data_IF_104398956707
#
_entry.id   IF_104398956707
#
_cell.length_a   1.000
_cell.length_b   1.000
_cell.length_c   1.000
_cell.angle_alpha   90.00
_cell.angle_beta   90.00
_cell.angle_gamma   90.00
#
_symmetry.space_group_name_H-M   'P 1'
#
loop_
_entity.id
_entity.type
_entity.pdbx_description
1 polymer ?
#
# COMPACT_ATOMS: atom_id res chain seq x y z
N UNK A 1 7.23 -5.42 6.32
CA UNK A 1 6.18 -6.26 5.00
C UNK A 1 7.01 -6.84 4.16
N UNK A 2 6.61 -8.17 3.80
CA UNK A 2 6.89 -9.23 2.61
C UNK A 2 7.80 -7.81 1.07
N UNK A 3 8.50 -8.50 0.63
CA UNK A 3 9.40 -7.76 -0.81
C UNK A 3 9.17 -9.05 -1.75
N UNK A 4 7.92 -9.05 -2.80
CA UNK A 4 8.02 -9.84 -3.93
C UNK A 4 8.66 -9.28 -5.14
N UNK A 5 9.34 -10.05 -6.14
CA UNK A 5 10.09 -9.44 -7.34
C UNK A 5 10.38 -10.77 -8.27
N UNK A 6 10.30 -11.21 -9.57
CA UNK A 6 10.96 -11.48 -10.56
C UNK A 6 10.19 -11.00 -11.98
N UNK A 7 10.37 -12.36 -12.49
CA UNK A 7 10.72 -12.07 -13.60
C UNK A 7 10.18 -13.28 -14.61
N UNK A 8 9.72 -12.94 -16.05
CA UNK A 8 9.47 -14.50 -17.39
C UNK A 8 9.21 -13.72 -18.24
N UNK A 9 10.37 -14.70 -19.03
CA UNK A 9 11.01 -14.52 -20.11
C UNK A 9 10.56 -16.25 -20.70
N UNK A 10 10.14 -16.49 -22.12
CA UNK A 10 9.59 -17.87 -22.66
C UNK A 10 11.04 -18.14 -23.26
N UNK A 11 11.90 -17.14 -23.71
CA UNK A 11 12.75 -17.65 -24.98
C UNK A 11 14.03 -17.96 -24.72
N UNK A 12 13.88 -17.74 -23.11
CA UNK A 12 15.53 -18.46 -22.62
C UNK A 12 14.44 -19.12 -21.25
N UNK A 13 16.09 -20.48 -20.46
CA UNK A 13 15.86 -21.09 -19.13
C UNK A 13 16.23 -20.46 -18.30
N UNK A 14 14.92 -19.80 -17.37
CA UNK A 14 15.50 -19.13 -16.11
C UNK A 14 15.35 -20.11 -14.72
N UNK A 15 15.44 -21.48 -15.60
CA UNK A 15 16.63 -22.37 -14.19
C UNK A 15 17.78 -22.18 -14.39
N UNK A 16 18.73 -21.50 -14.99
CA UNK A 16 19.79 -21.73 -15.12
C UNK A 16 20.56 -20.77 -14.31
N UNK A 17 21.89 -20.78 -13.61
CA UNK A 17 21.93 -20.34 -12.52
C UNK A 17 22.06 -18.56 -12.86
N UNK A 18 22.22 -18.16 -13.68
CA UNK A 18 22.33 -16.82 -14.11
C UNK A 18 21.22 -15.98 -13.75
N UNK A 19 20.08 -16.59 -14.35
CA UNK A 19 18.62 -16.32 -13.89
C UNK A 19 18.15 -16.27 -12.49
N UNK A 20 18.20 -17.40 -12.13
CA UNK A 20 18.20 -17.52 -10.80
C UNK A 20 19.05 -16.71 -9.89
N UNK A 21 20.12 -16.49 -9.80
CA UNK A 21 21.00 -15.14 -9.46
C UNK A 21 20.43 -14.51 -9.92
N UNK A 22 19.87 -13.56 -10.74
CA UNK A 22 19.28 -12.68 -11.19
C UNK A 22 18.02 -12.23 -10.48
N UNK A 23 17.32 -12.68 -9.99
CA UNK A 23 16.03 -13.02 -9.10
C UNK A 23 16.41 -13.11 -7.62
N UNK A 24 17.77 -13.59 -7.52
CA UNK A 24 17.92 -13.44 -6.16
C UNK A 24 17.95 -12.20 -5.94
N UNK A 25 19.19 -10.97 -6.58
CA UNK A 25 19.46 -9.68 -6.61
C UNK A 25 18.55 -8.83 -6.83
N UNK A 26 17.16 -9.26 -7.30
CA UNK A 26 16.02 -8.36 -7.21
C UNK A 26 15.61 -8.64 -6.18
N UNK A 27 15.14 -9.75 -5.46
CA UNK A 27 14.75 -9.73 -3.90
C UNK A 27 15.90 -9.64 -3.14
N UNK A 28 17.05 -9.24 -2.71
CA UNK A 28 18.03 -8.54 -2.22
C UNK A 28 17.83 -7.28 -1.91
N UNK A 29 17.32 -6.58 -3.03
CA UNK A 29 17.29 -5.04 -3.29
C UNK A 29 15.79 -4.83 -2.48
N UNK A 30 15.08 -5.68 -2.03
CA UNK A 30 14.15 -5.87 -1.06
C UNK A 30 13.94 -5.91 0.37
N UNK A 31 15.47 -6.34 0.56
CA UNK A 31 16.24 -6.84 2.23
C UNK A 31 15.28 -6.29 3.31
N UNK A 32 15.03 -4.97 3.05
CA UNK A 32 14.81 -3.88 4.04
C UNK A 32 13.35 -3.98 4.83
N UNK A 33 11.96 -4.86 3.28
CA UNK A 33 10.90 -4.90 3.71
C UNK A 33 10.67 -5.95 4.18
N UNK A 34 11.95 -7.20 4.11
CA UNK A 34 11.43 -8.76 4.38
C UNK A 34 12.56 -9.35 5.05
N UNK A 35 13.53 -8.68 6.40
CA UNK A 35 14.15 -9.53 6.71
C UNK A 35 14.21 -10.89 7.52
N UNK A 36 13.44 -11.51 7.75
CA UNK A 36 13.37 -12.57 8.65
C UNK A 36 13.77 -13.84 7.60
N UNK A 37 13.16 -13.39 6.00
CA UNK A 37 13.57 -14.50 5.74
C UNK A 37 13.65 -14.16 3.96
N UNK A 38 14.47 -15.30 2.70
CA UNK A 38 14.29 -15.21 1.78
C UNK A 38 14.28 -16.37 0.96
N UNK A 39 13.70 -16.29 -0.47
CA UNK A 39 13.55 -17.45 -1.28
C UNK A 39 13.32 -17.03 -2.44
N UNK A 40 14.13 -18.29 -3.59
CA UNK A 40 14.46 -17.93 -5.13
C UNK A 40 13.68 -19.06 -5.29
N UNK A 41 12.96 -19.69 -6.37
CA UNK A 41 12.05 -20.48 -6.94
C UNK A 41 12.26 -19.89 -8.54
N UNK A 42 12.32 -21.05 -9.38
CA UNK A 42 12.43 -20.88 -10.76
C UNK A 42 11.89 -21.78 -11.74
N UNK A 43 11.04 -21.93 -12.71
CA UNK A 43 10.37 -22.91 -13.59
C UNK A 43 11.38 -22.44 -15.01
N UNK A 44 11.54 -23.19 -16.40
CA UNK A 44 11.67 -22.68 -17.36
C UNK A 44 11.31 -21.49 -18.01
N UNK A 45 10.51 -20.86 -17.43
CA UNK A 45 9.41 -19.61 -18.17
C UNK A 45 9.52 -18.10 -17.30
N UNK A 46 9.89 -18.78 -15.74
CA UNK A 46 9.40 -17.59 -15.00
C UNK A 46 10.54 -18.01 -13.79
N UNK A 47 11.08 -16.83 -12.87
CA UNK A 47 11.48 -16.82 -11.52
C UNK A 47 10.86 -15.79 -10.46
N UNK A 48 10.97 -16.41 -9.05
CA UNK A 48 10.41 -15.90 -8.16
C UNK A 48 10.84 -15.49 -7.26
N UNK A 49 11.18 -14.44 -6.93
CA UNK A 49 11.80 -13.99 -5.63
C UNK A 49 11.41 -13.53 -4.67
N UNK A 50 11.53 -13.78 -3.00
CA UNK A 50 10.61 -13.38 -1.98
C UNK A 50 11.67 -12.63 -0.67
N UNK A 51 10.99 -11.86 0.02
CA UNK A 51 11.77 -11.22 1.17
C UNK A 51 10.55 -11.41 2.33
N UNK A 52 11.00 -12.17 3.50
CA UNK A 52 9.68 -12.14 4.53
C UNK A 52 10.06 -11.35 5.70
N UNK A 53 8.79 -10.85 5.65
CA UNK A 53 8.10 -10.33 7.64
C UNK A 53 7.24 -10.92 7.67
N UNK A 54 7.71 -11.65 8.72
CA UNK A 54 7.16 -13.44 9.63
C UNK A 54 6.17 -12.26 10.60
N UNK A 55 4.90 -12.77 10.20
CA UNK A 55 3.70 -12.36 11.07
C UNK A 55 2.91 -13.02 11.35
N UNK A 56 1.79 -14.18 9.91
CA UNK A 56 1.41 -14.76 10.63
C UNK A 56 2.24 -16.78 10.47
N UNK A 57 1.95 -17.28 11.01
CA UNK A 57 2.93 -18.98 10.93
C UNK A 57 4.40 -18.46 10.69
N UNK A 58 4.69 -17.93 11.39
CA UNK A 58 6.52 -17.54 11.31
C UNK A 58 7.07 -18.96 11.22
N UNK A 59 6.82 -20.28 11.23
CA UNK A 59 7.76 -21.39 11.36
C UNK A 59 7.38 -22.07 9.82
N UNK A 60 6.65 -22.08 9.39
CA UNK A 60 5.72 -22.65 7.86
C UNK A 60 5.31 -21.74 6.48
N UNK A 61 5.67 -20.49 6.75
CA UNK A 61 5.23 -19.37 5.91
C UNK A 61 6.45 -19.38 5.30
N UNK A 62 6.92 -20.13 4.48
CA UNK A 62 8.43 -19.70 3.42
C UNK A 62 7.44 -19.37 2.27
N UNK A 63 8.10 -18.59 1.55
CA UNK A 63 7.92 -18.32 0.16
C UNK A 63 9.21 -18.27 -0.66
N UNK A 64 9.19 -18.20 -2.05
CA UNK A 64 8.01 -18.77 -2.81
C UNK A 64 7.09 -19.86 -2.54
N UNK A 65 5.63 -19.81 -2.67
CA UNK A 65 5.29 -21.01 -2.30
C UNK A 65 5.07 -22.23 -3.25
N UNK A 66 5.16 -23.04 -3.71
CA UNK A 66 4.87 -24.23 -4.74
C UNK A 66 4.34 -25.20 -4.30
N UNK A 67 3.58 -25.68 -5.19
CA UNK A 67 3.04 -27.24 -5.89
C UNK A 67 3.33 -27.35 -7.32
N UNK A 68 3.88 -28.92 -6.92
CA UNK A 68 3.84 -30.17 -8.12
C UNK A 68 2.81 -30.68 -8.73
N UNK A 69 1.98 -30.12 -9.46
CA UNK A 69 1.12 -31.26 -10.45
C UNK A 69 1.31 -31.73 -11.16
N UNK A 70 -0.07 -32.96 -11.64
CA UNK A 70 0.20 -33.45 -12.95
C UNK A 70 0.56 -32.55 -14.08
N UNK A 71 0.08 -31.69 -14.14
CA UNK A 71 0.51 -30.87 -15.62
C UNK A 71 1.19 -29.74 -15.31
N UNK A 72 2.37 -29.50 -14.23
CA UNK A 72 2.55 -28.39 -14.36
C UNK A 72 3.02 -28.01 -12.93
N UNK A 73 3.88 -27.21 -12.36
CA UNK A 73 3.95 -26.67 -11.05
C UNK A 73 3.08 -25.24 -11.15
N UNK A 74 2.79 -25.00 -9.70
CA UNK A 74 2.67 -24.00 -9.67
C UNK A 74 2.87 -22.91 -8.26
N UNK A 75 3.48 -21.92 -8.42
CA UNK A 75 4.11 -20.79 -8.04
C UNK A 75 3.87 -19.21 -7.43
N UNK A 76 3.80 -19.36 -5.97
CA UNK A 76 3.05 -17.90 -5.55
C UNK A 76 4.28 -17.50 -4.90
N UNK A 77 5.05 -15.97 -5.21
CA UNK A 77 4.77 -14.89 -4.18
C UNK A 77 3.72 -14.23 -3.47
N UNK A 78 3.63 -13.57 -2.36
CA UNK A 78 2.76 -13.10 -2.18
C UNK A 78 3.47 -11.65 -0.68
N UNK A 79 2.71 -10.49 -1.18
CA UNK A 79 3.04 -9.63 -0.26
C UNK A 79 1.52 -9.27 0.57
N UNK A 80 0.69 -9.41 1.38
CA UNK A 80 -0.08 -9.21 2.06
C UNK A 80 -0.94 -9.79 3.09
N UNK A 81 -1.91 -9.60 3.45
CA UNK A 81 -2.53 -10.71 4.61
C UNK A 81 -4.21 -10.75 3.87
N UNK A 82 -4.85 -11.41 4.24
CA UNK A 82 -6.10 -11.64 4.10
C UNK A 82 -6.84 -12.66 4.96
N UNK A 83 -8.05 -11.19 5.17
CA UNK A 83 -8.58 -10.47 6.14
C UNK A 83 -10.33 -12.12 6.59
N UNK A 84 -10.17 -12.94 5.15
CA UNK A 84 -11.19 -14.07 5.17
C UNK A 84 -10.26 -15.00 5.21
N UNK A 85 -9.08 -15.40 5.89
CA UNK A 85 -8.72 -16.63 5.13
C UNK A 85 -9.59 -17.88 6.09
N UNK A 86 -9.90 -17.70 7.46
CA UNK A 86 -10.69 -18.94 7.68
C UNK A 86 -11.75 -19.02 6.95
N UNK A 87 -12.32 -18.22 6.43
CA UNK A 87 -13.45 -18.75 5.31
C UNK A 87 -13.00 -19.53 4.34
N UNK A 88 -12.11 -18.80 3.42
CA UNK A 88 -11.16 -19.82 2.52
C UNK A 88 -10.60 -21.18 2.80
N UNK A 89 -10.28 -21.26 3.69
CA UNK A 89 -9.78 -22.40 4.36
C UNK A 89 -10.78 -23.63 4.64
N UNK A 90 -11.75 -22.99 5.16
CA UNK A 90 -13.16 -23.87 5.50
C UNK A 90 -13.87 -24.32 4.08
N UNK A 91 -13.87 -23.60 3.14
CA UNK A 91 -14.31 -23.79 1.47
C UNK A 91 -13.02 -24.92 1.09
N UNK A 92 -11.71 -24.66 1.62
CA UNK A 92 -10.92 -25.78 0.73
C UNK A 92 -10.94 -26.82 1.07
N UNK A 93 -10.84 -26.79 2.56
CA UNK A 93 -10.93 -27.82 3.55
C UNK A 93 -12.54 -29.12 3.05
N UNK A 94 -13.51 -28.62 2.94
CA UNK A 94 -14.74 -28.96 2.25
C UNK A 94 -14.57 -29.46 1.18
N UNK A 95 -13.41 -29.11 0.08
CA UNK A 95 -13.03 -29.61 -1.14
C UNK A 95 -11.93 -31.00 -1.09
N UNK A 96 -11.51 -31.12 -0.02
CA UNK A 96 -10.64 -32.03 0.57
C UNK A 96 -9.45 -32.00 0.80
N UNK A 97 -9.44 -30.67 -0.07
CA UNK A 97 -7.52 -30.32 -0.11
C UNK A 97 -6.79 -30.32 0.87
N UNK A 98 -5.57 -30.86 1.31
CA UNK A 98 -4.93 -31.20 1.78
C UNK A 98 -4.05 -29.31 2.68
N UNK A 99 -4.27 -29.49 2.97
CA UNK A 99 -3.30 -27.97 4.16
C UNK A 99 -2.21 -28.11 5.26
N UNK A 100 -0.97 -27.66 4.31
CA UNK A 100 -0.03 -28.57 5.39
C UNK A 100 0.13 -27.33 6.88
N UNK A 101 0.08 -25.65 6.60
CA UNK A 101 -0.09 -24.79 7.22
C UNK A 101 -0.91 -23.99 7.73
N UNK A 102 -0.38 -23.13 8.73
CA UNK A 102 -1.82 -22.40 9.14
C UNK A 102 -1.46 -20.77 8.35
N UNK A 103 -1.08 -20.54 7.27
CA UNK A 103 -0.68 -19.32 6.74
C UNK A 103 -2.07 -19.09 5.61
N UNK A 104 -2.75 -17.44 5.29
CA UNK A 104 -2.94 -17.12 4.74
C UNK A 104 -2.61 -17.18 2.92
N UNK A 105 -0.92 -17.41 2.52
CA UNK A 105 -0.14 -17.97 1.81
C UNK A 105 -0.39 -19.34 0.98
N UNK A 106 -1.06 -19.98 1.61
CA UNK A 106 -1.25 -21.75 1.41
C UNK A 106 -2.79 -21.73 1.09
N UNK A 107 -3.49 -21.09 1.44
CA UNK A 107 -5.00 -20.89 1.31
C UNK A 107 -4.84 -19.98 -0.44
N UNK A 108 -4.61 -18.49 -0.45
CA UNK A 108 -4.31 -17.54 -1.31
C UNK A 108 -3.55 -18.84 -2.69
N UNK A 109 -2.38 -19.50 -2.86
CA UNK A 109 -2.08 -20.38 -3.66
C UNK A 109 -3.10 -21.56 -4.31
N UNK A 110 -3.74 -22.27 -3.54
CA UNK A 110 -4.86 -23.06 -3.42
C UNK A 110 -6.29 -22.51 -3.90
N UNK A 111 -6.67 -21.43 -3.65
CA UNK A 111 -7.54 -20.39 -4.19
C UNK A 111 -7.15 -19.99 -5.73
N UNK A 112 -6.04 -19.73 -6.37
CA UNK A 112 -5.37 -19.68 -7.31
C UNK A 112 -5.30 -20.67 -8.74
N UNK A 113 -5.40 -22.09 -7.96
CA UNK A 113 -5.04 -23.24 -8.64
C UNK A 113 -6.27 -24.02 -8.53
N UNK A 114 -7.47 -23.09 -8.05
CA UNK A 114 -8.41 -24.27 -8.18
C UNK A 114 -9.66 -23.72 -9.21
N UNK A 115 -9.40 -21.84 -8.96
CA UNK A 115 -10.39 -20.81 -9.40
C UNK A 115 -9.74 -20.34 -10.36
N UNK A 116 -8.26 -19.91 -10.14
CA UNK A 116 -7.89 -18.91 -11.08
C UNK A 116 -8.03 -17.44 -10.89
N UNK A 117 -8.36 -16.33 -11.79
CA UNK A 117 -9.10 -14.90 -11.59
C UNK A 117 -10.02 -14.79 -10.89
N UNK A 118 -11.42 -16.37 -10.49
CA UNK A 118 -12.35 -15.57 -10.28
C UNK A 118 -12.51 -16.16 -8.76
N UNK A 119 -11.44 -16.33 -8.14
CA UNK A 119 -10.86 -16.48 -6.76
C UNK A 119 -10.77 -14.71 -6.64
N UNK A 120 -10.52 -13.75 -7.31
CA UNK A 120 -10.03 -12.38 -6.50
C UNK A 120 -11.64 -11.52 -6.03
N UNK A 121 -12.46 -11.94 -6.80
CA UNK A 121 -13.92 -11.40 -6.22
C UNK A 121 -14.08 -11.85 -4.93
N UNK A 122 -13.12 -12.94 -4.54
CA UNK A 122 -13.54 -13.80 -3.19
C UNK A 122 -12.65 -12.90 -2.27
N UNK A 123 -11.34 -12.67 -2.66
CA UNK A 123 -10.35 -12.51 -1.34
C UNK A 123 -10.54 -10.66 -0.84
N UNK A 124 -10.47 -11.12 0.62
CA UNK A 124 -10.70 -9.60 1.25
C UNK A 124 -9.85 -9.53 2.33
N UNK A 125 -8.87 -8.30 1.81
CA UNK A 125 -7.35 -8.32 2.48
C UNK A 125 -7.06 -7.27 1.67
N UNK A 126 -5.61 -7.00 2.27
CA UNK A 126 -4.61 -6.17 1.16
C UNK A 126 -3.65 -6.70 1.31
N UNK A 127 -3.53 -6.64 -0.58
CA UNK A 127 -2.14 -7.78 -1.26
C UNK A 127 -1.81 -7.25 -2.54
N UNK A 128 -0.38 -7.65 -2.81
CA UNK A 128 0.16 -7.76 -3.88
C UNK A 128 0.77 -9.32 -3.99
N UNK A 129 0.61 -9.80 -5.41
CA UNK A 129 1.28 -11.36 -5.52
C UNK A 129 1.59 -10.87 -6.84
N UNK A 130 2.55 -12.45 -7.12
CA UNK A 130 2.68 -13.21 -8.22
C UNK A 130 2.40 -14.32 -8.35
N UNK A 131 1.36 -15.07 -9.50
CA UNK A 131 1.11 -16.43 -9.18
C UNK A 131 1.61 -16.88 -10.77
N UNK A 132 2.94 -17.64 -10.48
CA UNK A 132 3.05 -18.51 -11.90
C UNK A 132 1.88 -20.04 -11.61
N UNK A 133 1.07 -20.10 -12.91
CA UNK A 133 0.30 -21.24 -13.34
C UNK A 133 1.32 -22.31 -14.74
N UNK A 134 2.08 -22.96 -14.47
CA UNK A 134 3.05 -24.16 -15.11
C UNK A 134 1.59 -24.90 -15.78
N UNK A 135 0.58 -25.01 -15.71
CA UNK A 135 -0.41 -25.84 -16.54
C UNK A 135 -0.62 -24.82 -17.47
N UNK A 136 -0.88 -23.59 -17.39
CA UNK A 136 -1.38 -22.76 -18.59
C UNK A 136 -0.06 -21.78 -18.96
N UNK A 137 0.91 -22.10 -18.40
CA UNK A 137 2.29 -21.27 -18.91
C UNK A 137 2.22 -20.11 -18.50
N UNK A 138 1.46 -19.26 -17.48
CA UNK A 138 1.06 -17.93 -17.77
C UNK A 138 1.27 -17.63 -16.19
N UNK A 139 2.09 -16.50 -16.05
CA UNK A 139 2.29 -15.56 -14.97
C UNK A 139 1.11 -14.58 -14.98
N UNK A 140 0.75 -14.31 -13.79
CA UNK A 140 -0.55 -13.87 -13.11
C UNK A 140 -0.18 -12.70 -12.20
N UNK A 141 -0.02 -10.81 -12.29
CA UNK A 141 0.27 -10.10 -11.57
C UNK A 141 -0.99 -9.75 -10.40
N UNK A 142 -0.79 -9.31 -9.30
CA UNK A 142 -2.34 -9.07 -9.12
C UNK A 142 -2.32 -8.04 -7.89
N UNK A 143 -2.85 -6.73 -7.89
CA UNK A 143 -2.95 -5.73 -7.07
C UNK A 143 -4.49 -5.83 -6.27
N UNK A 144 -3.91 -5.41 -4.54
CA UNK A 144 -5.54 -5.56 -4.16
C UNK A 144 -6.45 -4.06 -4.04
N UNK A 145 -7.67 -4.49 -3.93
CA UNK A 145 -8.60 -2.98 -4.81
C UNK A 145 -8.61 -1.69 -4.52
N UNK A 146 -7.76 -1.49 -3.40
CA UNK A 146 -7.30 -0.04 -3.04
C UNK A 146 -5.72 0.03 -3.58
N UNK A 147 -4.99 -0.76 -3.56
CA UNK A 147 -3.58 -0.80 -4.02
C UNK A 147 -2.59 -0.35 -2.76
N UNK A 148 -3.37 -1.14 -1.46
CA UNK A 148 -2.49 -1.17 -0.09
C UNK A 148 -1.24 -1.37 -0.20
N UNK A 149 -0.93 -2.81 -1.17
CA UNK A 149 0.45 -3.37 -1.25
C UNK A 149 1.09 -2.73 -2.57
N UNK A 150 2.31 -2.00 -2.71
CA UNK A 150 2.67 -1.57 -4.37
C UNK A 150 3.14 -2.90 -4.96
N UNK A 151 3.00 -2.91 -6.32
CA UNK A 151 3.09 -3.64 -7.31
C UNK A 151 3.73 -2.83 -8.81
N UNK A 152 5.37 -2.49 -8.82
CA UNK A 152 5.92 -2.56 -10.31
C UNK A 152 5.86 -3.78 -11.24
N UNK A 153 6.14 -2.87 -12.89
CA UNK A 153 6.48 -3.89 -13.64
C UNK A 153 7.09 -3.17 -15.06
N UNK A 154 7.54 -3.45 -15.71
CA UNK A 154 8.53 -3.04 -16.59
C UNK A 154 8.44 -4.40 -17.83
N UNK A 155 8.62 -4.05 -19.10
CA UNK A 155 9.64 -4.87 -20.05
C UNK A 155 10.34 -5.03 -20.59
N UNK A 156 10.90 -5.33 -20.66
CA UNK A 156 12.64 -5.39 -21.77
C UNK A 156 13.01 -6.58 -21.97
N UNK A 157 12.62 -6.15 -23.72
CA UNK A 157 13.11 -6.98 -24.65
C UNK A 157 11.52 -7.81 -24.85
N UNK A 158 11.70 -9.90 -24.81
CA UNK A 158 10.84 -10.25 -24.33
C UNK A 158 10.36 -10.95 -22.95
N UNK A 159 11.50 -10.22 -21.96
CA UNK A 159 11.10 -10.27 -20.68
C UNK A 159 10.15 -9.03 -19.38
N UNK A 160 9.31 -9.59 -18.94
CA UNK A 160 8.32 -8.84 -17.93
C UNK A 160 9.24 -8.93 -16.79
N UNK A 161 9.43 -7.88 -16.07
CA UNK A 161 9.97 -7.69 -14.76
C UNK A 161 8.93 -7.34 -13.86
N UNK A 162 8.67 -8.15 -12.81
CA UNK A 162 8.38 -7.15 -11.94
C UNK A 162 8.79 -7.20 -9.74
N UNK A 163 8.20 -6.55 -9.88
CA UNK A 163 8.57 -5.97 -8.18
C UNK A 163 8.05 -4.80 -7.15
N UNK A 164 7.81 -5.51 -5.59
CA UNK A 164 7.03 -4.44 -5.20
C UNK A 164 7.47 -3.11 -5.00
N UNK A 165 9.12 -2.63 -5.23
CA UNK A 165 9.55 -1.40 -5.31
C UNK A 165 10.10 -1.24 -6.58
N UNK A 166 10.97 -0.18 -7.48
CA UNK A 166 11.43 -0.02 -8.33
C UNK A 166 12.64 -0.33 -8.68
N UNK A 167 13.60 -0.41 -7.02
CA UNK A 167 14.96 -0.94 -7.11
C UNK A 167 14.86 -2.07 -7.52
N UNK A 168 13.75 -2.83 -7.20
CA UNK A 168 13.77 -4.40 -7.39
C UNK A 168 14.12 -4.73 -9.11
N UNK A 169 12.96 -4.07 -9.45
CA UNK A 169 13.07 -3.76 -11.53
C UNK A 169 14.99 -3.73 -11.97
N UNK A 170 15.61 -2.47 -11.33
CA UNK A 170 17.15 -1.73 -11.53
C UNK A 170 17.82 -3.04 -11.43
N UNK A 171 17.82 -3.41 -10.16
CA UNK A 171 18.33 -5.17 -10.05
C UNK A 171 18.87 -5.78 -10.95
N UNK A 172 18.13 -6.14 -11.87
CA UNK A 172 17.75 -7.04 -12.85
C UNK A 172 18.96 -6.70 -14.12
N UNK A 173 19.93 -7.23 -14.50
CA UNK A 173 20.77 -7.54 -15.29
C UNK A 173 20.19 -7.03 -16.30
N UNK A 174 20.89 -5.66 -17.50
CA UNK A 174 20.44 -5.07 -18.36
C UNK A 174 19.11 -4.22 -17.98
N UNK A 175 18.29 -4.33 -17.31
CA UNK A 175 17.47 -3.13 -16.69
C UNK A 175 18.19 -1.96 -16.42
N UNK A 176 18.34 -0.77 -17.24
CA UNK A 176 18.82 0.51 -16.52
C UNK A 176 17.66 1.57 -16.57
N UNK A 177 17.27 2.05 -15.41
CA UNK A 177 16.19 3.29 -14.94
C UNK A 177 17.16 4.42 -15.70
N UNK A 178 15.43 5.18 -16.54
CA UNK A 178 15.88 6.55 -17.25
C UNK A 178 14.80 7.37 -16.82
N UNK A 179 14.90 8.73 -16.47
CA UNK A 179 14.59 9.61 -16.57
C UNK A 179 14.06 10.50 -17.54
N UNK A 180 12.91 10.51 -18.35
CA UNK A 180 12.59 11.33 -19.38
C UNK A 180 12.07 12.54 -18.67
N UNK A 181 11.22 13.21 -19.96
CA UNK A 181 10.25 14.46 -19.51
C UNK A 181 9.02 14.45 -18.73
N UNK A 182 8.17 12.96 -18.77
CA UNK A 182 7.01 12.94 -18.03
C UNK A 182 7.24 12.70 -16.30
N UNK A 183 8.34 11.74 -16.80
CA UNK A 183 9.25 11.56 -14.84
C UNK A 183 9.23 12.62 -14.28
N UNK A 184 9.75 13.80 -14.98
CA UNK A 184 10.51 14.86 -14.15
C UNK A 184 8.68 16.06 -14.47
N UNK A 185 7.79 15.27 -15.42
CA UNK A 185 6.57 16.34 -14.36
C UNK A 185 5.82 15.27 -13.21
N UNK A 186 6.03 13.85 -13.15
CA UNK A 186 5.51 13.71 -12.38
C UNK A 186 6.04 14.15 -10.91
N UNK A 187 7.35 13.96 -10.54
CA UNK A 187 7.88 14.40 -9.55
C UNK A 187 7.86 15.83 -9.41
N UNK A 188 7.89 16.54 -10.43
CA UNK A 188 7.75 17.86 -9.87
C UNK A 188 6.40 18.73 -9.59
N UNK A 189 5.47 17.99 -10.43
CA UNK A 189 4.51 18.37 -10.60
C UNK A 189 3.25 17.67 -9.45
N UNK A 190 3.21 16.54 -9.34
CA UNK A 190 2.43 15.20 -8.92
C UNK A 190 2.93 15.07 -7.49
N UNK A 191 4.43 14.55 -7.59
CA UNK A 191 4.81 14.22 -6.24
C UNK A 191 3.93 15.31 -4.82
N UNK A 192 4.26 14.46 -3.41
CA UNK A 192 4.22 12.89 -3.13
C UNK A 192 2.96 11.86 -3.98
N UNK A 193 2.45 12.27 -4.15
CA UNK A 193 1.28 11.31 -5.56
C UNK A 193 1.61 10.98 -6.53
N UNK A 194 1.21 9.71 -7.23
CA UNK A 194 1.37 9.87 -8.46
C UNK A 194 0.48 9.36 -9.08
N UNK A 195 0.98 9.58 -10.67
CA UNK A 195 -0.67 9.17 -11.43
C UNK A 195 -0.81 7.33 -11.38
N UNK A 196 -2.12 7.33 -11.16
CA UNK A 196 -2.16 5.84 -10.90
C UNK A 196 -1.82 4.80 -12.00
N UNK A 197 -1.27 3.60 -12.01
CA UNK A 197 -0.56 3.32 -13.30
C UNK A 197 0.84 3.75 -13.73
N UNK A 198 1.20 4.81 -13.40
CA UNK A 198 2.75 5.45 -13.49
C UNK A 198 3.66 5.21 -12.56
N UNK A 199 4.81 4.49 -13.09
CA UNK A 199 5.63 4.28 -12.37
C UNK A 199 7.43 4.80 -11.70
N UNK A 200 6.56 6.15 -12.75
CA UNK A 200 7.62 7.70 -12.56
C UNK A 200 8.74 6.92 -13.39
N UNK A 201 9.36 6.52 -13.28
CA UNK A 201 10.88 6.11 -14.39
C UNK A 201 9.70 5.53 -15.89
N UNK A 202 10.86 6.09 -16.95
CA UNK A 202 10.80 5.91 -18.99
C UNK A 202 10.32 4.55 -18.47
N UNK A 203 9.45 3.58 -18.95
CA UNK A 203 9.01 2.12 -19.11
C UNK A 203 8.55 1.11 -17.90
N UNK A 204 8.92 2.45 -17.11
CA UNK A 204 8.14 1.74 -15.30
C UNK A 204 6.67 2.01 -15.37
N UNK A 205 6.05 0.85 -15.22
CA UNK A 205 4.54 0.91 -14.85
C UNK A 205 4.37 0.46 -13.49
N UNK A 206 3.64 0.82 -12.51
CA UNK A 206 2.66 0.44 -11.73
C UNK A 206 1.79 -0.35 -11.70
N UNK A 207 1.15 -1.75 -11.76
CA UNK A 207 -0.22 -2.04 -11.84
C UNK A 207 -1.12 -0.99 -10.42
N UNK A 208 -2.41 -1.16 -11.43
CA UNK A 208 -3.56 0.25 -10.53
C UNK A 208 -4.14 -0.36 -9.73
N UNK A 209 -4.71 0.23 -8.39
CA UNK A 209 -6.07 -0.49 -7.47
C UNK A 209 -6.96 -1.17 -8.37
N UNK A 210 -6.69 -2.78 -7.92
CA UNK A 210 -8.20 -3.53 -8.38
C UNK A 210 -7.66 -4.21 -9.50
N UNK A 211 -6.15 -4.13 -9.89
CA UNK A 211 -5.84 -4.64 -11.67
C UNK A 211 -5.43 -6.22 -11.38
N UNK A 212 -5.35 -6.66 -12.03
CA UNK A 212 -4.71 -7.65 -12.27
C UNK A 212 -4.09 -7.82 -13.93
N UNK A 213 -2.98 -8.02 -14.52
CA UNK A 213 -1.78 -8.16 -15.36
C UNK A 213 -1.66 -10.03 -15.72
N UNK A 214 -1.96 -10.22 -16.59
CA UNK A 214 -1.60 -11.87 -17.29
C UNK A 214 -0.70 -11.69 -18.14
N UNK A 215 0.82 -12.26 -18.72
CA UNK A 215 1.57 -12.39 -19.46
C UNK A 215 1.90 -14.19 -19.68
N UNK A 216 1.97 -14.42 -20.86
CA UNK A 216 1.92 -15.53 -21.03
C UNK A 216 3.42 -15.86 -22.63
N UNK A 217 3.99 -14.76 -22.15
CA UNK A 217 5.12 -14.95 -23.31
C UNK A 217 5.19 -14.05 -24.51
N UNK A 218 3.86 -13.67 -24.84
CA UNK A 218 3.48 -13.11 -26.09
C UNK A 218 3.06 -11.89 -26.16
N UNK A 219 1.97 -11.95 -24.92
CA UNK A 219 0.84 -10.53 -24.73
C UNK A 219 0.69 -10.59 -22.94
N UNK A 220 0.97 -8.90 -22.86
CA UNK A 220 0.82 -8.67 -21.79
C UNK A 220 -0.59 -8.36 -21.78
N UNK A 221 -2.01 -8.95 -21.22
CA UNK A 221 -3.45 -8.41 -20.96
C UNK A 221 -3.43 -8.01 -19.38
N UNK A 222 -4.21 -6.25 -19.40
CA UNK A 222 -4.68 -5.93 -18.11
C UNK A 222 -6.03 -5.90 -17.93
N UNK A 223 -6.68 -6.47 -16.71
CA UNK A 223 -7.58 -5.93 -16.86
C UNK A 223 -8.01 -5.65 -14.83
N UNK A 224 -9.03 -4.63 -14.82
CA UNK A 224 -9.27 -4.07 -13.45
C UNK A 224 -10.50 -5.53 -13.21
N UNK A 225 -10.09 -6.20 -11.88
CA UNK A 225 -11.23 -6.86 -11.47
C UNK A 225 -12.06 -6.22 -9.99
N UNK A 226 -11.56 -5.05 -9.72
CA UNK A 226 -12.59 -4.38 -9.32
C UNK A 226 -12.43 -2.75 -9.25
N UNK A 227 -13.70 -2.66 -8.98
CA UNK A 227 -13.76 -0.73 -9.63
C UNK A 227 -14.97 -0.66 -8.63
N UNK A 228 -14.63 0.83 -7.70
CA UNK A 228 -15.60 1.40 -6.84
C UNK A 228 -16.78 1.61 -7.61
N UNK A 229 -17.64 2.04 -7.03
CA UNK A 229 -19.27 1.91 -7.54
C UNK A 229 -19.58 2.57 -6.83
N UNK A 230 -20.86 3.82 -7.22
CA UNK A 230 -21.58 4.97 -6.34
C UNK A 230 -23.09 4.12 -6.22
N UNK A 231 -23.29 3.98 -5.37
CA UNK A 231 -24.70 3.25 -5.09
C UNK A 231 -26.00 4.48 -3.92
N UNK A 232 -26.69 4.64 -4.79
CA UNK A 232 -28.00 5.14 -4.29
C UNK A 232 -27.78 4.75 -2.40
N UNK A 233 -28.43 5.59 -1.70
CA UNK A 233 -27.98 5.43 -0.03
C UNK A 233 -29.72 5.74 0.19
N UNK A 234 -30.24 4.81 0.70
CA UNK A 234 -31.44 4.60 1.06
C UNK A 234 -31.79 4.30 2.25
N UNK A 235 -30.63 4.15 3.06
CA UNK A 235 -30.74 4.12 5.17
C UNK A 235 -30.80 5.70 5.26
N UNK A 236 -31.80 5.35 6.87
CA UNK A 236 -31.96 6.87 7.47
C UNK A 236 -30.71 6.62 8.34
N UNK A 237 -30.37 7.99 9.35
CA UNK A 237 -29.06 8.41 9.63
C UNK A 237 -28.96 7.58 10.62
N UNK A 238 -29.84 7.12 11.47
CA UNK A 238 -29.33 5.99 12.57
C UNK A 238 -28.97 4.79 12.20
N UNK A 239 -29.68 4.19 11.09
CA UNK A 239 -29.27 2.82 10.29
C UNK A 239 -28.13 3.11 9.79
N UNK A 240 -27.66 4.10 9.03
CA UNK A 240 -26.15 4.41 8.64
C UNK A 240 -24.87 4.37 9.37
N UNK A 241 -25.60 5.05 10.79
CA UNK A 241 -24.64 5.32 12.14
C UNK A 241 -24.59 3.79 12.36
N UNK A 242 -25.15 2.77 12.51
CA UNK A 242 -24.94 1.41 13.05
C UNK A 242 -24.51 0.85 12.23
N UNK A 243 -24.78 0.64 10.66
CA UNK A 243 -23.93 0.32 9.78
C UNK A 243 -22.85 0.55 9.66
N UNK A 244 -22.32 1.56 9.68
CA UNK A 244 -20.98 1.69 9.35
C UNK A 244 -20.28 1.88 10.74
N UNK A 245 -20.89 1.62 12.21
CA UNK A 245 -20.05 0.92 13.17
C UNK A 245 -19.48 -0.33 13.37
N UNK A 246 -20.67 -0.89 12.16
CA UNK A 246 -20.53 -2.17 12.47
C UNK A 246 -19.45 -2.85 11.32
N UNK A 247 -19.64 -1.95 10.36
CA UNK A 247 -18.48 -2.21 9.34
C UNK A 247 -16.92 -1.90 9.83
N UNK A 248 -17.09 -0.54 10.36
CA UNK A 248 -15.69 -0.25 11.17
C UNK A 248 -14.93 -1.54 12.19
N UNK A 249 -15.93 -1.39 12.76
CA UNK A 249 -15.75 -2.30 14.19
C UNK A 249 -14.84 -3.62 13.75
N UNK A 250 -15.73 -4.34 12.48
CA UNK A 250 -15.52 -5.47 11.74
C UNK A 250 -13.80 -5.22 11.31
N UNK A 251 -13.94 -3.98 10.35
CA UNK A 251 -12.63 -4.13 10.00
C UNK A 251 -11.59 -4.34 11.00
N UNK A 252 -11.54 -3.27 11.77
CA UNK A 252 -10.45 -3.55 13.11
C UNK A 252 -10.62 -4.70 13.63
N UNK A 253 -11.35 -5.37 13.64
CA UNK A 253 -10.94 -6.72 14.23
C UNK A 253 -10.36 -7.52 13.27
N UNK A 254 -10.55 -7.88 12.60
CA UNK A 254 -9.82 -8.16 10.94
C UNK A 254 -8.70 -8.25 11.03
N UNK A 255 -7.95 -7.03 11.40
CA UNK A 255 -6.53 -6.57 10.79
C UNK A 255 -5.67 -6.71 12.21
N UNK A 256 -6.99 -7.17 13.44
CA UNK A 256 -5.83 -7.91 15.14
C UNK A 256 -5.02 -9.25 14.47
N UNK A 257 -5.61 -9.93 13.90
CA UNK A 257 -4.84 -11.36 13.44
C UNK A 257 -3.40 -11.19 13.55
N UNK A 258 -2.46 -11.57 14.38
CA UNK A 258 -1.25 -11.64 14.54
C UNK A 258 -0.16 -12.49 15.15
N UNK A 259 0.50 -13.33 14.81
CA UNK A 259 1.03 -14.51 15.68
C UNK A 259 2.28 -13.38 16.18
N UNK A 260 2.93 -12.33 16.30
CA UNK A 260 3.51 -11.26 17.06
C UNK A 260 3.18 -9.91 17.56
N UNK A 261 4.22 -9.59 18.04
CA UNK A 261 3.62 -8.65 18.95
C UNK A 261 3.31 -7.59 18.18
N UNK A 262 1.32 -7.19 18.54
CA UNK A 262 0.83 -5.53 17.93
C UNK A 262 0.45 -4.57 18.95
N UNK A 263 0.72 -3.27 18.37
CA UNK A 263 0.52 -2.18 18.82
C UNK A 263 -0.43 -1.26 17.83
N UNK A 264 -0.91 -0.32 18.37
CA UNK A 264 -1.56 0.84 17.71
C UNK A 264 -1.07 2.04 17.93
N UNK A 265 -0.76 3.12 17.45
CA UNK A 265 -1.14 4.49 17.08
C UNK A 265 -1.75 5.45 17.26
N UNK A 266 -1.62 6.33 18.34
CA UNK A 266 -2.42 7.04 19.08
C UNK A 266 -1.54 8.34 19.57
N UNK A 267 -2.69 9.14 18.36
CA UNK A 267 -2.05 10.83 18.22
C UNK A 267 -3.10 10.95 18.80
N UNK A 268 -4.47 10.69 19.63
CA UNK A 268 -5.41 11.59 20.30
C UNK A 268 -6.83 12.10 19.26
N UNK A 269 -6.54 12.35 18.26
CA UNK A 269 -7.37 12.19 16.83
C UNK A 269 -8.49 11.40 17.56
N UNK A 270 -9.34 11.48 16.33
CA UNK A 270 -10.54 10.42 16.45
C UNK A 270 -10.20 9.40 15.84
N UNK A 271 -9.85 9.11 14.87
CA UNK A 271 -9.45 8.09 13.66
C UNK A 271 -8.83 6.87 15.12
N UNK A 272 -7.50 7.73 15.33
CA UNK A 272 -6.37 6.92 16.10
C UNK A 272 -7.14 6.06 17.39
N UNK A 273 -8.35 6.91 18.16
CA UNK A 273 -8.42 6.60 18.74
C UNK A 273 -9.74 5.47 18.80
N UNK A 274 -10.46 5.50 17.68
CA UNK A 274 -11.51 4.00 17.44
C UNK A 274 -10.94 3.19 16.85
N UNK A 275 -9.32 2.93 16.46
CA UNK A 275 -8.67 1.65 16.52
C UNK A 275 -8.33 1.28 17.42
N UNK A 276 -7.86 2.35 18.45
CA UNK A 276 -6.92 2.05 19.87
C UNK A 276 -8.46 1.54 20.74
N UNK A 277 -9.45 2.26 20.91
CA UNK A 277 -10.37 1.59 21.55
C UNK A 277 -11.05 0.58 20.79
N UNK A 278 -11.20 -0.40 20.19
CA UNK A 278 -11.34 -1.43 19.31
C UNK A 278 -10.62 -2.06 19.81
N UNK A 279 -9.52 -2.40 19.73
CA UNK A 279 -8.16 -2.88 19.92
C UNK A 279 -7.73 -3.31 21.20
N UNK A 280 -7.64 -2.35 22.13
CA UNK A 280 -7.89 -2.65 23.68
C UNK A 280 -8.44 -3.05 23.97
N UNK A 281 -9.90 -2.68 23.72
CA UNK A 281 -11.53 -3.75 24.02
C UNK A 281 -11.00 -5.30 23.56
N UNK A 282 -10.72 -5.82 22.13
CA UNK A 282 -10.16 -6.93 22.06
C UNK A 282 -8.80 -7.56 23.00
N UNK A 283 -7.83 -6.69 23.41
CA UNK A 283 -6.95 -7.37 24.03
C UNK A 283 -7.17 -7.71 25.46
N UNK A 284 -8.11 -6.69 26.24
CA UNK A 284 -9.12 -6.40 27.71
C UNK A 284 -9.93 -7.59 27.92
N UNK A 285 -10.35 -8.96 26.53
CA UNK A 285 -11.28 -9.58 26.38
C UNK A 285 -9.98 -10.87 26.78
N UNK A 286 -9.06 -10.96 26.30
CA UNK A 286 -7.71 -12.05 26.30
C UNK A 286 -7.41 -11.37 27.37
N UNK A 287 -7.63 -10.54 28.44
CA UNK A 287 -6.83 -10.67 30.07
C UNK A 287 -5.61 -9.64 30.02
N UNK A 288 -4.84 -8.68 28.52
CA UNK A 288 -3.97 -8.24 27.95
C UNK A 288 -4.12 -6.49 27.92
N UNK A 289 -3.05 -6.08 28.15
CA UNK A 289 -3.23 -4.53 28.20
C UNK A 289 -2.57 -4.10 26.37
N UNK A 290 -2.95 -3.52 25.75
CA UNK A 290 -2.31 -2.90 24.75
C UNK A 290 -1.04 -2.19 24.44
N UNK A 291 -0.18 -2.32 24.10
CA UNK A 291 0.67 -1.14 23.51
C UNK A 291 0.47 -0.24 22.65
N UNK A 292 1.00 1.33 22.70
CA UNK A 292 0.30 2.21 22.09
C UNK A 292 1.25 3.06 22.33
N UNK A 293 1.70 3.60 20.75
CA UNK A 293 2.70 5.25 20.54
C UNK A 293 1.98 6.14 20.29
N UNK A 294 2.63 7.35 20.62
CA UNK A 294 2.28 8.71 19.78
C UNK A 294 3.71 9.28 19.51
N UNK A 295 3.72 10.30 18.90
CA UNK A 295 4.84 10.54 18.04
C UNK A 295 5.05 12.28 18.55
N UNK A 296 6.28 12.61 19.49
CA UNK A 296 6.59 14.08 19.53
C UNK A 296 8.04 14.48 18.76
N UNK A 297 8.16 15.67 18.79
CA UNK A 297 9.74 16.23 18.66
C UNK A 297 10.40 16.47 19.64
N UNK A 298 11.72 16.84 20.10
CA UNK A 298 12.02 17.41 20.70
C UNK A 298 11.88 19.38 20.79
N UNK A 299 11.39 19.80 21.91
CA UNK A 299 11.12 21.20 22.25
C UNK A 299 9.31 21.26 21.75
N UNK A 300 9.07 20.91 21.18
CA UNK A 300 7.84 20.24 20.48
C UNK A 300 6.79 21.76 21.30
N UNK A 301 6.83 21.34 22.54
CA UNK A 301 5.90 21.90 23.42
C UNK A 301 6.13 23.76 23.60
N UNK A 302 7.42 24.08 22.88
CA UNK A 302 7.37 25.37 23.23
C UNK A 302 7.21 25.60 21.63
N UNK A 303 7.76 25.02 20.82
CA UNK A 303 6.90 25.85 19.46
C UNK A 303 6.06 25.76 18.85
N UNK A 304 5.23 24.72 19.38
CA UNK A 304 3.90 24.07 18.67
C UNK A 304 2.59 25.98 18.85
N UNK A 305 2.12 25.61 17.58
CA UNK A 305 1.16 27.01 17.65
C UNK A 305 0.09 26.57 16.74
N UNK A 306 -0.83 26.48 17.63
CA UNK A 306 -2.25 25.79 17.39
C UNK A 306 -2.34 26.52 15.69
N UNK A 307 -3.07 25.62 14.69
CA UNK A 307 -4.01 25.91 13.53
C UNK A 307 -4.71 25.35 12.73
N UNK A 308 -5.35 25.33 11.75
CA UNK A 308 -6.38 25.19 11.07
C UNK A 308 -6.89 23.93 10.83
N UNK A 309 -5.04 22.95 10.61
CA UNK A 309 -4.97 21.92 10.55
C UNK A 309 -4.90 21.28 12.08
N UNK A 310 -4.62 21.81 12.72
CA UNK A 310 -3.96 21.48 14.61
C UNK A 310 -4.36 22.19 15.71
N UNK A 311 -5.75 22.58 16.10
CA UNK A 311 -6.04 23.42 16.75
C UNK A 311 -5.66 23.18 18.26
N UNK A 312 -5.28 21.74 18.88
CA UNK A 312 -4.47 21.79 20.05
C UNK A 312 -3.80 20.25 20.07
N UNK A 313 -2.79 20.97 20.98
CA UNK A 313 -1.92 19.85 21.18
C UNK A 313 -2.74 18.19 21.27
N UNK A 314 -2.29 17.12 21.18
CA UNK A 314 -2.16 15.69 20.73
C UNK A 314 -2.08 15.05 22.40
N UNK A 315 -1.40 15.69 23.35
CA UNK A 315 -0.91 14.81 24.24
C UNK A 315 -2.12 15.07 25.43
N UNK A 316 -2.90 15.68 25.71
CA UNK A 316 -4.36 15.73 26.62
C UNK A 316 -5.31 14.40 26.42
N UNK A 317 -5.50 14.35 25.09
CA UNK A 317 -5.95 13.28 24.04
C UNK A 317 -5.52 12.05 24.53
N UNK A 318 -4.45 11.97 24.12
CA UNK A 318 -3.61 10.84 24.44
C UNK A 318 -4.19 10.35 26.08
N UNK A 319 -3.94 11.14 26.84
CA UNK A 319 -3.55 10.90 28.36
C UNK A 319 -5.36 10.05 28.77
N UNK A 320 -6.36 10.83 27.70
CA UNK A 320 -7.46 10.90 28.01
C UNK A 320 -7.91 9.15 27.26
N UNK A 321 -7.39 8.66 26.68
CA UNK A 321 -7.24 7.60 25.86
C UNK A 321 -6.53 6.66 26.68
N UNK A 322 -5.34 6.85 26.98
CA UNK A 322 -4.71 5.89 27.60
C UNK A 322 -5.47 5.44 29.28
N UNK A 323 -5.92 6.56 29.86
CA UNK A 323 -6.90 6.64 31.19
C UNK A 323 -8.32 5.42 30.88
N UNK A 324 -8.99 5.80 29.77
CA UNK A 324 -10.03 5.33 29.63
C UNK A 324 -10.71 3.63 28.92
N UNK A 325 -8.89 3.07 28.28
CA UNK A 325 -8.59 1.69 27.82
C UNK A 325 -7.53 1.03 28.48
N UNK A 326 -7.21 1.90 29.76
CA UNK A 326 -5.96 1.11 30.34
C UNK A 326 -4.53 0.39 29.37
N UNK A 327 -4.32 1.31 28.46
CA UNK A 327 -3.11 1.04 27.75
C UNK A 327 -1.88 1.32 28.18
N UNK A 328 -0.62 0.57 27.29
CA UNK A 328 1.03 0.86 27.84
C UNK A 328 0.91 1.48 26.88
N UNK A 329 1.21 2.95 27.21
CA UNK A 329 1.14 3.84 25.76
C UNK A 329 3.42 4.44 26.79
N UNK A 330 3.66 4.97 24.98
CA UNK A 330 5.05 5.18 24.94
C UNK A 330 4.83 6.02 24.09
N UNK A 331 5.81 7.48 24.55
CA UNK A 331 5.98 8.19 23.33
C UNK A 331 7.27 8.56 23.34
N UNK A 332 7.35 8.55 21.71
CA UNK A 332 8.91 8.72 20.95
C UNK A 332 9.11 9.85 20.78
N UNK A 333 9.82 10.51 21.61
CA UNK A 333 10.74 11.70 20.87
C UNK A 333 11.79 11.75 20.20
N UNK A 334 11.00 12.26 18.75
CA UNK A 334 12.27 12.28 17.16
C UNK A 334 12.95 13.26 18.05
N UNK A 335 14.39 13.54 18.13
CA UNK A 335 15.32 14.97 17.70
C UNK A 335 15.82 15.14 16.67
N UNK A 336 15.38 16.40 16.45
CA UNK A 336 15.51 17.07 15.47
C UNK A 336 16.99 16.71 14.46
N UNK A 337 18.56 16.19 15.19
CA UNK A 337 19.18 16.13 14.26
C UNK A 337 19.17 14.83 13.35
N UNK A 338 18.05 13.81 13.95
CA UNK A 338 17.30 12.57 13.55
C UNK A 338 17.22 12.75 12.05
N UNK A 339 16.04 13.59 12.42
CA UNK A 339 15.17 14.00 10.97
C UNK A 339 16.59 14.41 9.38
N UNK A 340 17.11 15.13 9.45
CA UNK A 340 18.18 15.41 8.76
C UNK A 340 18.97 13.97 8.43
N UNK A 341 19.56 13.42 9.42
CA UNK A 341 20.19 12.30 9.06
C UNK A 341 19.40 11.11 8.77
N UNK A 342 18.18 10.78 8.41
CA UNK A 342 17.05 10.04 8.10
C UNK A 342 17.08 10.49 6.91
N UNK A 343 16.79 11.75 6.39
CA UNK A 343 16.50 12.16 4.79
C UNK A 343 17.01 11.14 3.61
N UNK A 344 18.14 10.98 3.09
CA UNK A 344 18.68 10.00 2.40
C UNK A 344 18.12 8.49 2.52
N UNK A 345 18.05 7.87 3.85
CA UNK A 345 17.60 6.89 4.26
C UNK A 345 15.98 6.42 3.48
N UNK A 346 15.45 7.52 3.79
CA UNK A 346 13.60 8.21 3.42
C UNK A 346 13.80 8.27 2.34
N UNK A 347 14.68 8.59 1.24
CA UNK A 347 14.36 9.02 -0.12
C UNK A 347 14.91 7.37 -0.66
N UNK A 348 15.96 6.67 -0.04
CA UNK A 348 16.77 5.25 -1.01
C UNK A 348 15.26 4.47 -0.95
N UNK A 349 14.33 4.81 0.24
CA UNK A 349 12.94 3.68 0.84
C UNK A 349 11.97 3.50 -0.07
N UNK A 350 11.51 5.08 -0.62
CA UNK A 350 10.60 4.97 -1.38
C UNK A 350 11.04 4.95 -3.16
N UNK A 351 12.29 5.03 -3.28
CA UNK A 351 13.64 5.35 -4.93
C UNK A 351 12.42 6.52 -5.08
N UNK A 352 12.16 7.73 -4.58
CA UNK A 352 11.54 8.97 -5.07
C UNK A 352 11.85 9.73 -4.29
N UNK A 353 11.80 11.23 -4.31
CA UNK A 353 11.74 12.14 -2.85
C UNK A 353 10.10 11.80 -2.56
N UNK A 354 10.30 12.31 -1.42
CA UNK A 354 9.36 12.29 -1.12
C UNK A 354 8.87 13.42 0.00
N UNK A 355 7.98 13.55 0.96
CA UNK A 355 7.83 14.93 2.05
C UNK A 355 8.90 14.43 3.62
N UNK A 356 9.89 15.08 2.94
CA UNK A 356 11.39 15.04 3.46
C UNK A 356 11.36 14.82 4.79
N UNK A 357 10.74 15.94 5.86
CA UNK A 357 10.81 15.88 7.17
C UNK A 357 9.69 14.95 7.67
N UNK A 358 8.53 14.89 6.90
CA UNK A 358 7.56 14.02 7.33
C UNK A 358 7.99 12.11 6.93
N UNK A 359 8.98 12.27 5.96
CA UNK A 359 9.21 10.81 5.46
C UNK A 359 10.49 10.44 6.77
N UNK A 360 11.09 11.42 6.89
CA UNK A 360 12.76 11.00 7.84
C UNK A 360 11.85 10.73 8.95
N UNK A 361 11.34 11.36 9.88
CA UNK A 361 10.65 11.43 10.95
C UNK A 361 9.66 10.04 11.06
N UNK A 362 8.92 9.88 10.34
CA UNK A 362 7.95 8.25 9.87
C UNK A 362 9.19 7.00 10.17
N UNK A 363 10.51 7.48 9.31
CA UNK A 363 11.29 6.30 9.16
C UNK A 363 11.76 6.07 10.67
N UNK A 364 12.13 6.99 11.26
CA UNK A 364 13.31 7.42 12.50
C UNK A 364 11.70 6.48 13.63
N UNK A 365 10.44 6.65 13.58
CA UNK A 365 9.82 6.34 14.15
C UNK A 365 9.30 5.19 14.26
N UNK A 366 9.56 4.17 13.05
CA UNK A 366 9.15 3.06 12.87
C UNK A 366 10.16 2.27 13.02
N UNK A 367 11.59 2.48 12.81
CA UNK A 367 12.72 2.18 13.39
C UNK A 367 12.94 1.59 14.97
N UNK A 368 12.38 2.73 15.96
CA UNK A 368 12.36 2.78 17.11
C UNK A 368 10.92 1.86 17.65
N UNK A 369 9.57 1.81 17.13
CA UNK A 369 8.73 0.65 17.20
C UNK A 369 8.79 -0.52 16.72
N UNK A 370 9.66 -0.92 16.24
CA UNK A 370 10.54 -2.28 15.43
C UNK A 370 11.32 -2.68 16.56
N UNK A 371 11.53 -2.05 17.00
CA UNK A 371 12.35 -3.07 18.63
C UNK A 371 11.91 -3.75 19.47
N UNK A 372 10.37 -3.46 19.43
CA UNK A 372 9.19 -4.16 20.20
C UNK A 372 8.13 -4.71 19.76
N UNK A 373 7.87 -4.22 18.61
CA UNK A 373 6.58 -4.53 17.76
C UNK A 373 6.83 -4.80 16.23
N UNK A 374 6.20 -5.77 16.21
CA UNK A 374 6.18 -6.02 14.30
C UNK A 374 5.38 -5.51 13.19
N UNK A 375 4.01 -5.30 14.17
CA UNK A 375 2.62 -4.27 13.64
C UNK A 375 2.19 -3.33 13.83
N UNK A 376 1.94 -2.71 13.67
CA UNK A 376 1.76 -1.40 14.32
C UNK A 376 0.30 -1.15 13.25
N UNK A 377 -1.04 -0.91 13.77
CA UNK A 377 -1.96 0.12 13.40
C UNK A 377 -2.54 1.20 13.54
N UNK A 378 -2.86 2.10 12.72
CA UNK A 378 -3.00 3.08 12.35
C UNK A 378 -3.93 3.72 11.99
N UNK A 379 -4.59 5.29 11.94
CA UNK A 379 -5.72 6.08 11.76
C UNK A 379 -5.62 6.25 10.00
N UNK A 380 -4.23 5.98 9.30
CA UNK A 380 -4.25 6.37 8.58
C UNK A 380 -5.60 6.00 7.12
N UNK A 381 -5.36 6.95 6.30
CA UNK A 381 -6.60 6.77 5.36
C UNK A 381 -8.08 6.96 6.07
N UNK A 382 -8.52 7.23 7.21
CA UNK A 382 -9.80 8.10 7.38
C UNK A 382 -9.95 9.20 6.97
N UNK A 383 -9.51 10.16 6.84
CA UNK A 383 -10.13 11.24 5.98
C UNK A 383 -10.11 11.08 4.95
N UNK A 384 -9.28 10.35 3.97
CA UNK A 384 -9.84 10.25 2.79
C UNK A 384 -11.23 9.51 2.54
N UNK A 385 -11.68 8.52 3.59
CA UNK A 385 -12.64 7.79 3.57
C UNK A 385 -13.82 8.52 3.63
N UNK A 386 -13.79 9.36 5.04
CA UNK A 386 -14.87 10.00 5.76
C UNK A 386 -14.94 11.63 5.48
N UNK A 387 -14.29 12.16 4.69
CA UNK A 387 -14.00 13.61 4.55
C UNK A 387 -13.68 14.59 5.69
N UNK A 388 -12.21 13.89 6.32
CA UNK A 388 -11.94 14.67 7.26
C UNK A 388 -11.08 16.27 6.80
N UNK A 389 -10.59 16.04 5.24
CA UNK A 389 -9.66 17.32 5.26
C UNK A 389 -10.20 18.80 4.62
N UNK A 390 -9.52 19.75 4.62
CA UNK A 390 -10.69 20.72 4.35
C UNK A 390 -10.96 21.06 3.18
N UNK A 391 -10.71 20.32 2.33
CA UNK A 391 -11.19 20.58 0.88
C UNK A 391 -11.82 19.64 0.50
N UNK A 392 -12.93 18.96 1.97
CA UNK A 392 -14.06 18.15 1.89
C UNK A 392 -15.21 19.33 1.87
N UNK A 393 -14.87 20.74 3.01
CA UNK A 393 -15.41 21.45 3.53
C UNK A 393 -15.50 22.92 2.98
N UNK A 394 -14.28 22.95 2.13
CA UNK A 394 -14.17 24.53 1.64
C UNK A 394 -14.46 24.65 0.23
N UNK A 395 -15.57 25.52 0.13
CA UNK A 395 -16.03 25.06 -1.77
C UNK A 395 -15.20 25.83 -2.25
N UNK A 396 -14.13 26.91 -1.63
CA UNK A 396 -13.07 27.28 -2.97
C UNK A 396 -12.48 26.25 -3.20
N UNK A 397 -11.74 25.32 -2.14
CA UNK A 397 -11.10 24.32 -2.36
C UNK A 397 -11.16 22.85 -3.44
N UNK A 398 -12.80 22.66 -3.37
CA UNK A 398 -13.41 21.86 -3.73
C UNK A 398 -13.75 22.30 -5.16
N UNK A 399 -13.39 23.38 -5.73
CA UNK A 399 -13.97 24.22 -7.16
C UNK A 399 -12.54 24.06 -8.08
N UNK A 400 -11.34 24.19 -6.80
CA UNK A 400 -9.89 24.33 -7.92
C UNK A 400 -10.08 23.10 -9.39
N UNK A 401 -9.52 23.83 -10.16
CA UNK A 401 -9.30 22.96 -11.23
C UNK A 401 -8.24 22.44 -11.61
N UNK A 402 -7.52 22.29 -9.91
CA UNK A 402 -6.43 21.14 -10.06
C UNK A 402 -6.66 20.58 -8.77
N UNK A 403 -5.58 19.08 -8.13
CA UNK A 403 -5.94 18.68 -7.42
C UNK A 403 -6.38 19.47 -6.27
N UNK A 404 -7.05 19.50 -5.06
CA UNK A 404 -7.48 20.28 -3.89
C UNK A 404 -6.02 20.57 -2.91
N UNK A 405 -5.66 19.41 -2.97
CA UNK A 405 -4.46 19.80 -2.01
C UNK A 405 -3.16 20.31 -2.44
N UNK A 406 -3.33 20.93 -3.74
CA UNK A 406 -2.34 21.92 -4.47
C UNK A 406 -2.97 23.34 -4.51
N UNK A 407 -2.84 23.60 -3.49
CA UNK A 407 -3.31 24.75 -2.83
C UNK A 407 -1.98 26.05 -3.67
N UNK A 408 -0.61 26.05 -3.66
CA UNK A 408 0.03 26.83 -3.78
C UNK A 408 0.70 26.31 -4.73
N UNK A 409 1.01 26.23 -5.85
CA UNK A 409 1.44 25.88 -7.33
C UNK A 409 2.47 26.33 -7.36
N UNK A 410 2.30 27.76 -7.22
CA UNK A 410 3.51 29.03 -7.46
C UNK A 410 4.89 28.16 -6.53
N UNK A 411 4.78 28.01 -5.05
CA UNK A 411 5.84 28.02 -4.46
C UNK A 411 6.25 26.61 -4.23
N UNK A 412 5.95 26.14 -5.04
CA UNK A 412 6.35 25.15 -5.51
C UNK A 412 7.18 24.85 -6.70
N UNK A 413 6.61 25.58 -7.96
CA UNK A 413 7.36 25.99 -9.06
C UNK A 413 8.94 27.23 -8.78
N UNK A 414 8.71 28.18 -7.81
CA UNK A 414 9.28 29.40 -7.37
C UNK A 414 10.91 29.04 -6.88
N UNK A 415 11.14 27.50 -6.70
CA UNK A 415 12.62 26.95 -6.69
C UNK A 415 13.00 26.42 -7.61
N UNK A 416 12.35 26.49 -9.05
CA UNK A 416 12.93 25.73 -10.03
C UNK A 416 13.23 26.85 -11.02
N UNK A 417 14.16 26.82 -11.88
CA UNK A 417 14.32 27.34 -13.30
C UNK A 417 13.14 27.86 -14.06
N UNK A 418 12.98 29.30 -14.58
CA UNK A 418 11.87 29.43 -14.83
C UNK A 418 11.94 28.97 -16.47
N UNK A 419 13.00 28.50 -17.03
CA UNK A 419 12.79 28.00 -18.72
C UNK A 419 12.41 26.09 -18.35
N UNK A 420 13.30 25.75 -17.31
CA UNK A 420 12.35 24.24 -16.61
C UNK A 420 10.58 24.18 -16.45
N UNK A 421 10.26 25.01 -16.05
CA UNK A 421 9.08 25.43 -15.54
C UNK A 421 8.05 25.53 -16.61
N UNK A 422 8.74 26.22 -17.60
CA UNK A 422 8.06 26.58 -18.70
C UNK A 422 8.11 25.38 -19.71
N UNK A 423 9.12 24.71 -19.84
CA UNK A 423 9.79 23.34 -20.78
C UNK A 423 8.14 22.74 -20.23
N UNK A 424 8.28 22.20 -18.98
CA UNK A 424 7.50 20.90 -18.79
C UNK A 424 6.20 21.34 -18.58
N UNK A 425 5.88 22.92 -18.60
CA UNK A 425 4.20 22.66 -18.48
C UNK A 425 3.94 22.24 -17.18
N UNK A 426 4.28 22.26 -15.98
CA UNK A 426 4.68 21.61 -14.89
C UNK A 426 2.73 21.28 -14.14
N UNK A 427 1.99 23.39 -14.00
CA UNK A 427 1.18 23.29 -13.99
C UNK A 427 -0.38 22.44 -14.87
N UNK A 428 -0.07 22.68 -16.00
CA UNK A 428 -0.97 22.75 -16.92
C UNK A 428 -1.16 21.07 -16.91
N UNK A 429 0.25 20.08 -17.04
CA UNK A 429 0.17 18.98 -16.33
C UNK A 429 -1.15 18.51 -15.26
N UNK A 430 -0.50 18.77 -14.41
CA UNK A 430 -1.22 18.33 -13.21
C UNK A 430 -2.59 18.91 -12.99
N UNK A 431 -3.01 20.10 -13.75
CA UNK A 431 -4.23 20.48 -14.22
C UNK A 431 -5.11 19.06 -15.25
N UNK A 432 -4.40 18.81 -16.39
CA UNK A 432 -4.85 17.97 -17.04
C UNK A 432 -5.14 16.13 -16.40
N UNK A 433 -4.22 15.76 -15.52
CA UNK A 433 -3.90 14.85 -14.81
C UNK A 433 -5.28 14.73 -13.93
N UNK A 434 -5.55 16.15 -13.14
CA UNK A 434 -6.79 16.32 -12.57
C UNK A 434 -7.96 15.83 -13.01
N UNK A 435 -8.10 16.83 -14.25
CA UNK A 435 -9.13 16.70 -15.29
C UNK A 435 -9.60 15.29 -15.74
N UNK A 436 -8.71 14.29 -15.98
CA UNK A 436 -8.90 13.52 -16.66
C UNK A 436 -9.19 12.03 -15.00
N UNK A 437 -9.01 12.13 -13.96
CA UNK A 437 -9.41 11.41 -12.83
C UNK A 437 -10.73 11.90 -12.46
N UNK A 438 -11.17 13.52 -12.59
CA UNK A 438 -12.84 13.72 -12.34
C UNK A 438 -13.58 13.46 -13.37
N UNK A 439 -12.86 13.09 -14.43
CA UNK A 439 -13.89 12.30 -15.13
C UNK A 439 -14.02 10.73 -15.70
N UNK A 440 -13.17 10.35 -14.57
CA UNK A 440 -13.69 9.37 -14.42
C UNK A 440 -14.59 8.73 -12.91
N UNK A 441 -14.76 9.69 -12.04
CA UNK A 441 -15.77 9.66 -11.30
C UNK A 441 -17.28 8.87 -11.26
N UNK A 442 -17.31 8.02 -10.81
CA UNK A 442 -18.39 7.29 -10.82
C UNK A 442 -19.90 8.35 -9.93
N UNK A 443 -20.44 8.44 -11.03
CA UNK A 443 -21.66 9.74 -10.32
C UNK A 443 -23.14 8.49 -10.41
N UNK A 444 -24.01 9.75 -9.86
CA UNK A 444 -25.43 8.94 -9.61
C UNK A 444 -26.19 10.05 -10.77
N UNK A 445 -27.14 9.70 -11.42
CA UNK A 445 -27.84 10.51 -12.11
C UNK A 445 -28.80 11.45 -11.44
N UNK A 446 -28.84 10.99 -10.14
CA UNK A 446 -29.70 11.97 -8.76
C UNK A 446 -28.65 12.79 -7.91
N UNK A 447 -27.76 12.42 -8.42
CA UNK A 447 -26.57 13.75 -7.55
C UNK A 447 -26.96 15.00 -7.60
N UNK A 448 -27.04 15.52 -6.72
CA UNK A 448 -27.09 17.24 -7.04
C UNK A 448 -25.59 17.66 -7.34
N UNK A 449 -25.49 18.84 -7.40
CA UNK A 449 -24.41 19.53 -8.06
C UNK A 449 -23.41 19.32 -6.98
N UNK A 450 -23.41 20.02 -5.65
CA UNK A 450 -22.64 19.48 -4.16
C UNK A 450 -22.36 18.70 -4.35
N UNK A 451 -23.33 17.14 -4.39
CA UNK A 451 -22.79 15.85 -3.87
C UNK A 451 -21.57 15.05 -5.48
N UNK A 452 -22.19 15.62 -6.41
CA UNK A 452 -21.46 15.36 -7.54
C UNK A 452 -19.48 15.69 -6.93
N UNK A 453 -19.73 16.97 -6.66
CA UNK A 453 -18.27 17.70 -6.99
C UNK A 453 -18.19 16.73 -5.49
N UNK A 454 -18.59 16.54 -4.56
CA UNK A 454 -17.89 15.77 -2.89
C UNK A 454 -17.55 14.43 -3.68
N UNK A 455 -18.06 13.54 -4.31
CA UNK A 455 -17.59 12.47 -5.07
C UNK A 455 -16.36 12.65 -5.99
N UNK A 456 -16.59 14.12 -6.61
CA UNK A 456 -15.42 14.20 -7.12
C UNK A 456 -14.08 14.41 -6.44
N UNK A 457 -14.00 14.77 -4.79
CA UNK A 457 -12.94 15.30 -4.40
C UNK A 457 -12.58 13.82 -3.64
N UNK A 458 -14.08 13.01 -3.34
CA UNK A 458 -13.48 11.53 -2.62
C UNK A 458 -12.94 10.63 -3.70
N UNK A 459 -13.29 10.64 -4.91
CA UNK A 459 -12.45 9.61 -5.87
C UNK A 459 -10.69 10.60 -5.87
N UNK A 460 -10.87 11.72 -6.28
CA UNK A 460 -10.01 12.12 -6.30
C UNK A 460 -8.99 11.35 -4.87
N UNK A 461 -9.68 11.80 -3.86
CA UNK A 461 -8.39 10.87 -2.58
C UNK A 461 -8.41 9.95 -2.55
N UNK A 462 -9.60 8.79 -2.82
CA UNK A 462 -8.64 7.67 -2.71
C UNK A 462 -8.13 6.89 -3.73
N UNK A 463 -8.04 7.73 -4.98
CA UNK A 463 -7.22 7.42 -6.17
C UNK A 463 -5.81 7.96 -6.46
N UNK A 464 -5.63 8.86 -5.54
CA UNK A 464 -4.22 9.65 -5.95
C UNK A 464 -3.71 9.86 -4.28
N UNK A 465 -4.47 10.52 -3.56
CA UNK A 465 -3.85 10.57 -2.38
C UNK A 465 -3.73 9.90 -0.95
N UNK A 466 -4.56 8.75 -0.67
CA UNK A 466 -4.56 7.45 -0.43
C UNK A 466 -3.21 6.63 -0.80
N UNK A 467 -3.75 6.37 -1.95
CA UNK A 467 -2.68 5.09 -2.46
C UNK A 467 -0.60 6.03 -2.34
N UNK A 468 -0.77 7.15 -2.16
CA UNK A 468 0.73 7.33 -2.09
C UNK A 468 0.74 7.60 -0.48
N UNK A 469 0.19 8.46 0.71
CA UNK A 469 0.04 7.50 1.89
C UNK A 469 0.01 5.76 2.17
N UNK A 470 -0.12 5.10 1.41
CA UNK A 470 -0.10 4.04 1.95
C UNK A 470 1.27 3.76 1.48
N UNK A 471 1.51 3.74 0.63
CA UNK A 471 3.41 3.46 -0.27
C UNK A 471 4.20 3.94 0.76
N UNK A 472 4.00 5.35 1.56
CA UNK A 472 4.68 5.84 2.41
C UNK A 472 5.18 5.18 3.68
N UNK A 473 4.26 4.45 4.38
CA UNK A 473 4.15 3.48 5.33
C UNK A 473 4.77 2.35 5.16
N UNK A 474 4.63 1.73 4.49
CA UNK A 474 4.86 0.22 3.77
C UNK A 474 6.96 0.49 2.87
N UNK A 475 7.02 1.51 2.80
CA UNK A 475 8.83 1.45 1.70
C UNK A 475 9.08 1.91 3.08
N UNK A 476 9.27 2.02 4.51
CA UNK A 476 10.23 2.83 5.31
C UNK A 476 10.25 1.34 6.73
N UNK A 477 9.38 0.22 6.19
CA UNK A 477 9.65 -0.90 7.45
C UNK A 477 11.17 -1.63 6.98
#
# INVERSE_FOLDING_TARGET
MCGIAGFSDFYRDNTAPAFRSAAGRMGDALARRGPDGAGVWAAPACALAHRRLAVIDPAHGHQPMARTLLNGDCALVYNGELYNTPELRSQLEGLHIPLETQTDTEVLLWQLILFGEDALDKLEGIFAFAFWDGRKQELLLVRDRFGVKPLFYAQTGTTLLFGSEPKALFAYPGFTPRADEETWQEVLAICPARTPGHGVFAGVHELEPGACARFDGARLVRRRWYTLRSLPHEENYADTVRHVRTLLTGAIRRQLVSDVPLATLLSGGLDSSVITAAAANDYAQRGQALDTYSFDYTDNARYFHASAFQPDADAPWVERMQTAFSTRHTVLTCPIPALVEELDAATMAKDLPGMGDVDSSLLWFCREIRKRHTVVLSGECSDEIFGGYPWFHRRELMENENFPWSIDFAARTGVLRPDLVQRLDLEGYSRRRCAVSRAQTPRLDTDTPEEALRREIGWLNLNWFMTNLLDKKFAQQ
#
